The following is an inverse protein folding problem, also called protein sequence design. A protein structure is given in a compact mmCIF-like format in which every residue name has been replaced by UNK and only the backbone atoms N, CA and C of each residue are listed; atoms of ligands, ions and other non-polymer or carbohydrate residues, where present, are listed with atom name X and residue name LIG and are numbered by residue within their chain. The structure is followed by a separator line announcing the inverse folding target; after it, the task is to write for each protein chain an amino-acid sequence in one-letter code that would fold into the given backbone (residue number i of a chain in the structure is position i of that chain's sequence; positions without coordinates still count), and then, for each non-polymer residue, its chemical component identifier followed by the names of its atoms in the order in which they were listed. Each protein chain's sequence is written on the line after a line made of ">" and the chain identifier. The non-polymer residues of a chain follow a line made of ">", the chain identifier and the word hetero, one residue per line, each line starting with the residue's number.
data_IF_561928698120
#
_entry.id   IF_561928698120
#
_cell.length_a   1.000
_cell.length_b   1.000
_cell.length_c   1.000
_cell.angle_alpha   90.00
_cell.angle_beta   90.00
_cell.angle_gamma   90.00
#
_symmetry.space_group_name_H-M   'P 1'
#
loop_
_entity.id
_entity.type
_entity.pdbx_description
1 polymer ?
#
# COMPACT_ATOMS: atom_id res chain seq x y z
N UNK A 1 17.20 2.70 -12.37
CA UNK A 1 16.20 3.01 -11.64
C UNK A 1 15.69 2.56 -10.59
N UNK A 2 14.51 2.46 -9.84
CA UNK A 2 13.98 1.76 -8.87
C UNK A 2 12.81 1.53 -9.22
N UNK A 3 12.32 0.48 -9.11
CA UNK A 3 11.07 -0.17 -9.42
C UNK A 3 9.72 0.30 -8.25
N UNK A 4 8.65 -0.12 -8.49
CA UNK A 4 7.67 0.06 -7.55
C UNK A 4 7.46 -0.77 -6.49
N UNK A 5 7.54 -0.63 -4.97
CA UNK A 5 7.00 -2.15 -4.44
C UNK A 5 5.53 -1.73 -4.22
N UNK A 6 5.31 -3.06 -3.63
CA UNK A 6 3.89 -3.34 -3.31
C UNK A 6 3.39 -4.02 -2.33
N UNK A 7 2.60 -3.67 -1.43
CA UNK A 7 2.45 -4.55 -0.26
C UNK A 7 0.59 -4.57 0.12
N UNK A 8 0.18 -5.55 -0.39
CA UNK A 8 -0.96 -6.23 -0.80
C UNK A 8 -1.13 -6.74 0.72
N UNK A 9 -2.76 -6.23 1.32
CA UNK A 9 -3.46 -6.45 2.40
C UNK A 9 -3.85 -8.41 2.17
N UNK A 10 -3.63 -9.24 3.00
CA UNK A 10 -4.19 -10.54 3.17
C UNK A 10 -5.51 -10.68 3.00
N UNK A 11 -5.99 -11.25 1.72
CA UNK A 11 -7.88 -11.47 2.18
C UNK A 11 -8.30 -12.39 4.04
N UNK A 12 -7.52 -12.75 4.56
CA UNK A 12 -7.59 -13.20 5.71
C UNK A 12 -7.61 -12.33 6.64
N UNK A 13 -6.87 -11.09 6.33
CA UNK A 13 -6.48 -10.20 7.13
C UNK A 13 -6.17 -8.91 6.54
N UNK A 14 -7.14 -8.14 6.20
CA UNK A 14 -7.22 -7.17 5.52
C UNK A 14 -6.16 -5.94 6.55
N UNK A 15 -5.76 -5.10 5.29
CA UNK A 15 -5.07 -3.76 6.44
C UNK A 15 -6.10 -3.13 7.22
N UNK A 16 -6.19 -2.37 8.27
CA UNK A 16 -6.36 -1.28 8.94
C UNK A 16 -6.48 -0.09 8.45
N UNK A 17 -7.52 0.81 8.62
CA UNK A 17 -7.13 2.69 8.33
C UNK A 17 -5.91 2.56 9.36
N UNK A 18 -5.57 2.28 10.43
CA UNK A 18 -4.20 2.30 11.05
C UNK A 18 -3.11 1.76 10.86
N UNK A 19 -3.95 0.67 10.51
CA UNK A 19 -2.24 0.27 9.87
C UNK A 19 -1.37 0.92 8.94
N UNK A 20 -2.41 1.22 7.27
CA UNK A 20 -2.33 1.75 6.71
C UNK A 20 -1.49 2.98 7.08
N UNK A 21 -1.76 3.99 7.43
CA UNK A 21 -1.19 5.38 7.64
C UNK A 21 -0.09 5.25 8.29
N UNK A 22 0.05 3.96 9.59
CA UNK A 22 1.46 3.75 10.57
C UNK A 22 2.54 3.12 8.89
N UNK A 23 2.17 2.48 8.15
CA UNK A 23 3.01 2.21 7.10
C UNK A 23 2.59 3.37 5.83
N UNK A 24 2.42 3.86 5.86
CA UNK A 24 2.32 5.37 4.79
C UNK A 24 3.54 6.27 5.49
N UNK A 25 2.98 6.59 6.95
CA UNK A 25 4.31 7.42 7.20
C UNK A 25 5.52 6.91 7.83
N UNK A 26 5.90 6.03 7.90
CA UNK A 26 7.02 4.87 7.73
C UNK A 26 7.81 5.16 6.63
N UNK A 27 6.94 5.11 5.65
CA UNK A 27 7.68 5.04 4.12
C UNK A 27 8.49 6.53 3.83
N UNK A 28 7.07 7.60 4.11
CA UNK A 28 7.12 9.08 3.80
C UNK A 28 8.47 9.58 4.67
N UNK A 29 8.76 8.90 5.54
CA UNK A 29 10.02 9.21 6.72
C UNK A 29 11.52 8.94 6.51
N UNK A 30 10.87 7.87 5.45
CA UNK A 30 12.56 7.23 4.85
C UNK A 30 12.44 7.97 3.29
N UNK A 31 11.43 8.52 2.73
CA UNK A 31 11.76 9.61 1.53
C UNK A 31 11.03 9.05 0.45
N UNK A 32 10.25 7.73 0.78
CA UNK A 32 9.95 7.22 -0.38
C UNK A 32 8.40 8.16 -0.74
N UNK A 33 8.29 7.77 -2.12
CA UNK A 33 6.79 8.54 -2.92
C UNK A 33 5.89 7.19 -2.52
N UNK A 34 4.38 7.21 -1.83
CA UNK A 34 3.72 6.08 -1.35
C UNK A 34 2.32 6.55 -2.30
N UNK A 35 1.62 5.32 -2.70
CA UNK A 35 0.25 5.68 -3.04
C UNK A 35 -0.48 4.35 -2.51
N UNK A 36 -1.83 4.96 -1.62
CA UNK A 36 -2.68 3.66 -1.20
C UNK A 36 -3.81 3.47 -2.08
N UNK A 37 -4.08 2.89 -2.38
CA UNK A 37 -5.39 2.63 -2.91
C UNK A 37 -5.92 0.73 -2.85
N UNK A 38 -7.30 0.75 -3.32
CA UNK A 38 -8.01 -0.02 -2.76
C UNK A 38 -8.47 -1.18 -4.37
N UNK A 39 -8.42 -2.22 -4.76
CA UNK A 39 -8.98 -3.24 -6.19
C UNK A 39 -10.21 -4.16 -5.52
N UNK A 40 -11.12 -4.20 -6.52
CA UNK A 40 -12.05 -5.11 -5.90
C UNK A 40 -11.95 -6.58 -6.46
N UNK A 41 -12.18 -7.71 -5.04
CA UNK A 41 -11.65 -8.80 -5.75
C UNK A 41 -12.54 -9.54 -6.34
N UNK A 42 -12.03 -10.36 -7.50
CA UNK A 42 -12.94 -11.01 -8.48
C UNK A 42 -13.82 -11.42 -8.26
N UNK A 43 -14.10 -12.36 -7.11
CA UNK A 43 -14.97 -13.65 -6.88
C UNK A 43 -15.81 -12.75 -5.26
N UNK A 44 -15.39 -12.12 -5.26
CA UNK A 44 -16.40 -11.28 -3.58
C UNK A 44 -16.85 -9.75 -4.08
N UNK A 45 -17.63 -9.52 -3.61
CA UNK A 45 -18.11 -8.31 -3.71
C UNK A 45 -17.39 -7.15 -2.46
N UNK A 46 -15.62 -7.78 -2.14
CA UNK A 46 -15.19 -6.95 -1.02
C UNK A 46 -13.42 -6.53 -1.47
N UNK A 47 -13.19 -5.29 -1.29
CA UNK A 47 -11.90 -4.44 -1.97
C UNK A 47 -10.78 -5.03 -1.08
N UNK A 48 -9.59 -5.13 -1.75
CA UNK A 48 -8.69 -5.17 -1.18
C UNK A 48 -7.57 -4.08 -1.13
N UNK A 49 -6.72 -3.53 -0.40
CA UNK A 49 -6.42 -2.57 -0.06
C UNK A 49 -5.03 -2.77 -0.30
N UNK A 50 -3.91 -1.94 -0.85
CA UNK A 50 -2.43 -2.19 -1.00
C UNK A 50 -1.91 -0.89 -1.26
N UNK A 51 -0.56 -0.79 -0.75
CA UNK A 51 -0.05 0.16 -0.23
C UNK A 51 1.04 -0.26 -1.30
N UNK A 52 1.81 0.90 -2.29
CA UNK A 52 2.42 0.88 -3.72
C UNK A 52 3.81 2.21 -2.90
N UNK A 53 4.79 2.14 -2.71
CA UNK A 53 5.51 3.00 -2.83
C UNK A 53 7.14 2.76 -3.70
N UNK A 54 7.90 4.02 -4.02
CA UNK A 54 8.82 3.95 -4.92
C UNK A 54 9.95 5.15 -3.70
N UNK A 55 11.34 5.17 -4.63
CA UNK A 55 11.81 6.17 -4.47
C UNK A 55 12.37 6.95 -5.83
N UNK A 56 12.26 8.24 -6.12
CA UNK A 56 12.38 9.17 -6.54
C UNK A 56 13.63 9.78 -6.48
N UNK A 57 14.47 9.75 -7.90
CA UNK A 57 15.35 10.17 -8.27
C UNK A 57 15.55 11.46 -8.34
N UNK A 58 15.44 12.45 -7.30
CA UNK A 58 15.18 13.46 -7.74
C UNK A 58 15.81 14.80 -7.89
#
# INVERSE_FOLDING_TARGET
>A
MMGRQRIDSDSTRPFTKEERMSVCVVLLEKGYTVRCGREKVASKSAYRYYIEYWKEDG
#
